data_IF_329398735206
#
_entry.id   IF_329398735206
#
_cell.length_a   1.000
_cell.length_b   1.000
_cell.length_c   1.000
_cell.angle_alpha   90.00
_cell.angle_beta   90.00
_cell.angle_gamma   90.00
#
_symmetry.space_group_name_H-M   'P 1'
#
loop_
_entity.id
_entity.type
_entity.pdbx_description
1 polymer ?
#
# COMPACT_ATOMS: atom_id res chain seq x y z
N UNK A 1 1.16 -1.00 18.83
CA UNK A 1 0.47 -0.81 17.11
C UNK A 1 0.65 1.24 16.89
N UNK A 2 1.30 1.93 16.80
CA UNK A 2 1.81 3.00 16.66
C UNK A 2 0.03 3.72 15.81
N UNK A 3 0.04 5.54 15.45
CA UNK A 3 -1.12 5.85 14.93
C UNK A 3 -0.81 5.33 13.35
N UNK A 4 0.31 5.40 12.47
CA UNK A 4 0.64 5.12 11.10
C UNK A 4 0.27 3.65 10.66
N UNK A 5 0.16 3.06 11.46
CA UNK A 5 0.29 1.54 11.58
C UNK A 5 -0.52 1.61 11.33
N UNK A 6 -1.94 1.96 12.52
CA UNK A 6 -3.07 1.93 12.44
C UNK A 6 -3.74 2.12 10.97
N UNK A 7 -3.49 3.61 10.81
CA UNK A 7 -3.36 4.40 9.29
C UNK A 7 -3.35 3.12 7.76
N UNK A 8 -2.42 2.42 7.55
CA UNK A 8 -1.68 1.91 7.05
C UNK A 8 -2.80 0.92 6.75
N UNK A 9 -3.47 0.16 7.74
CA UNK A 9 -3.63 -1.20 8.06
C UNK A 9 -5.31 -0.92 7.20
N UNK A 10 -5.76 0.32 7.76
CA UNK A 10 -7.16 1.08 7.18
C UNK A 10 -7.14 1.20 5.73
N UNK A 11 -5.88 2.18 5.31
CA UNK A 11 -5.75 2.21 4.21
C UNK A 11 -5.75 0.61 3.13
N UNK A 12 -5.20 -0.35 3.51
CA UNK A 12 -5.19 -1.88 3.10
C UNK A 12 -6.33 -1.88 2.81
N UNK A 13 -7.42 -2.11 4.13
CA UNK A 13 -8.55 -2.64 3.80
C UNK A 13 -9.40 -2.37 2.46
N UNK A 14 -9.18 -0.62 2.87
CA UNK A 14 -10.00 -0.16 1.69
C UNK A 14 -10.00 0.16 0.28
N UNK A 15 -8.04 -0.18 0.31
CA UNK A 15 -7.83 -0.34 -1.37
C UNK A 15 -7.99 -1.82 -1.69
N UNK A 16 -8.12 -2.84 -0.70
CA UNK A 16 -8.58 -4.43 -0.85
C UNK A 16 -9.68 -4.29 -1.44
N UNK A 17 -10.99 -3.80 -0.82
CA UNK A 17 -12.21 -3.70 -0.53
C UNK A 17 -12.98 -2.95 -1.84
N UNK A 18 -11.71 -1.69 -2.70
CA UNK A 18 -12.47 -1.26 -3.67
C UNK A 18 -11.75 -2.03 -4.56
N UNK A 19 -10.65 -3.19 -4.37
CA UNK A 19 -10.39 -4.03 -5.87
C UNK A 19 -11.36 -4.89 -5.82
N UNK A 20 -11.73 -5.83 -4.56
CA UNK A 20 -12.59 -6.70 -4.47
C UNK A 20 -14.31 -6.49 -5.62
N UNK A 21 -14.67 -4.94 -5.54
CA UNK A 21 -15.91 -4.45 -5.76
C UNK A 21 -15.47 -4.09 -7.08
N UNK A 22 -14.10 -3.58 -7.40
CA UNK A 22 -14.27 -3.55 -8.89
C UNK A 22 -14.34 -1.64 -8.83
N UNK A 23 -14.56 -1.17 -7.97
CA UNK A 23 -14.83 0.39 -7.92
C UNK A 23 -13.42 1.13 -7.78
N UNK A 24 -13.42 2.64 -7.68
CA UNK A 24 -12.48 3.58 -7.16
C UNK A 24 -12.23 4.12 -5.87
N UNK A 25 -11.25 3.71 -5.14
CA UNK A 25 -10.74 3.55 -3.75
C UNK A 25 -11.17 4.99 -3.12
N UNK A 26 -11.02 6.20 -3.85
CA UNK A 26 -11.05 7.17 -3.66
C UNK A 26 -12.37 7.70 -3.21
N UNK A 27 -13.28 7.37 -4.12
CA UNK A 27 -14.89 7.47 -3.78
C UNK A 27 -15.41 6.45 -2.98
N UNK A 28 -14.64 5.24 -2.25
CA UNK A 28 -15.03 4.61 -1.36
C UNK A 28 -14.40 4.90 -0.02
N UNK A 29 -12.92 5.43 -0.50
CA UNK A 29 -12.68 6.62 1.14
C UNK A 29 -14.08 7.59 1.01
N UNK A 30 -14.12 8.32 0.32
CA UNK A 30 -14.92 9.63 0.80
C UNK A 30 -16.59 8.89 0.98
N UNK A 31 -17.03 8.28 0.53
CA UNK A 31 -18.52 7.28 1.15
C UNK A 31 -17.89 6.82 2.47
N UNK A 32 -17.19 6.21 2.49
CA UNK A 32 -16.82 6.28 4.37
C UNK A 32 -16.45 7.46 5.51
N UNK A 33 -16.08 8.24 4.56
CA UNK A 33 -15.83 9.48 5.42
C UNK A 33 -17.04 10.22 5.81
N UNK A 34 -18.15 10.31 4.70
CA UNK A 34 -19.51 11.09 5.11
C UNK A 34 -20.13 9.78 5.52
N UNK A 35 -19.97 8.48 5.71
CA UNK A 35 -21.13 7.80 6.15
C UNK A 35 -20.08 6.70 7.08
N UNK A 36 -19.56 6.89 7.98
CA UNK A 36 -18.58 5.87 8.88
C UNK A 36 -18.94 4.80 9.18
N UNK A 37 -18.56 3.60 8.79
CA UNK A 37 -19.34 1.84 9.16
C UNK A 37 -19.10 1.57 10.99
N UNK A 38 -17.84 2.51 11.17
CA UNK A 38 -17.59 2.07 12.60
C UNK A 38 -17.65 3.11 13.77
N UNK A 39 -17.43 3.25 14.67
CA UNK A 39 -17.48 4.66 15.63
C UNK A 39 -16.24 5.04 15.87
N UNK A 40 -15.00 4.30 15.43
CA UNK A 40 -14.16 5.09 15.15
C UNK A 40 -13.39 6.18 14.18
N UNK A 41 -13.07 7.19 13.96
CA UNK A 41 -13.16 7.92 12.70
C UNK A 41 -11.64 7.24 12.12
N UNK A 42 -11.76 7.60 11.05
CA UNK A 42 -10.62 7.28 10.25
C UNK A 42 -9.36 8.31 10.12
N UNK A 43 -8.50 7.29 10.43
CA UNK A 43 -7.15 8.25 11.03
C UNK A 43 -6.99 9.24 9.25
N UNK A 44 -6.73 9.88 9.69
CA UNK A 44 -6.19 10.92 8.71
C UNK A 44 -4.82 10.79 7.66
N UNK A 45 -4.05 10.05 7.86
CA UNK A 45 -3.10 9.29 7.23
C UNK A 45 -3.77 8.26 6.27
N UNK A 46 -4.94 7.90 6.57
CA UNK A 46 -5.86 6.62 5.79
C UNK A 46 -6.07 7.38 4.32
N UNK A 47 -6.34 8.28 4.53
CA UNK A 47 -6.70 9.22 3.43
C UNK A 47 -6.26 9.74 2.60
N UNK A 48 -4.42 10.12 2.77
CA UNK A 48 -3.29 10.39 2.16
C UNK A 48 -2.80 9.57 1.65
N UNK A 49 -2.50 8.18 2.10
CA UNK A 49 -2.66 6.85 1.73
C UNK A 49 -3.17 6.49 0.36
N UNK A 50 -4.13 6.49 0.50
CA UNK A 50 -5.49 5.68 -0.38
C UNK A 50 -5.32 6.71 -1.29
N UNK A 51 -5.72 8.20 -1.64
CA UNK A 51 -5.22 9.73 -2.74
C UNK A 51 -4.04 9.17 -3.08
N UNK A 52 -3.13 8.94 -2.31
CA UNK A 52 -2.05 9.16 -2.93
C UNK A 52 -1.18 7.56 -4.02
N UNK A 53 -1.99 6.87 -3.39
CA UNK A 53 -2.08 5.02 -4.89
C UNK A 53 -2.34 5.19 -5.77
N UNK A 54 -3.47 6.48 -5.65
CA UNK A 54 -4.84 6.00 -6.82
C UNK A 54 -4.06 7.39 -7.60
N UNK A 55 -3.83 8.09 -6.66
CA UNK A 55 -3.04 10.13 -7.87
C UNK A 55 -2.30 8.95 -8.72
N UNK A 56 -1.03 8.30 -8.28
CA UNK A 56 0.15 7.88 -8.54
C UNK A 56 -0.13 6.36 -9.04
N UNK A 57 -1.36 5.68 -9.24
CA UNK A 57 -1.70 4.53 -9.59
C UNK A 57 -0.76 3.81 -11.08
N UNK A 58 -0.57 4.63 -12.06
CA UNK A 58 -0.49 3.87 -13.22
C UNK A 58 1.69 3.84 -13.07
N UNK A 59 2.32 4.98 -12.16
CA UNK A 59 3.43 4.58 -12.00
C UNK A 59 4.05 3.67 -11.13
N UNK A 60 3.15 4.24 -9.74
CA UNK A 60 3.57 2.48 -8.87
C UNK A 60 3.62 1.08 -9.19
N UNK A 61 1.90 0.96 -10.04
CA UNK A 61 1.93 -0.36 -10.76
C UNK A 61 2.94 -0.62 -11.84
N UNK A 62 3.61 0.50 -12.59
CA UNK A 62 4.82 0.05 -13.72
C UNK A 62 5.89 -0.32 -13.40
N UNK A 63 6.38 0.25 -11.94
CA UNK A 63 6.96 0.31 -11.02
C UNK A 63 7.30 -1.14 -10.44
N UNK A 64 6.40 -1.22 -9.48
CA UNK A 64 6.15 -2.92 -9.26
C UNK A 64 6.37 -3.84 -10.03
N UNK A 65 5.59 -3.67 -11.76
CA UNK A 65 5.71 -4.79 -12.56
C UNK A 65 6.85 -4.97 -13.06
N UNK A 66 7.91 -3.77 -13.37
CA UNK A 66 9.23 -3.88 -13.56
C UNK A 66 10.04 -4.55 -12.83
N UNK A 67 9.80 -4.17 -11.14
CA UNK A 67 10.94 -4.82 -10.64
C UNK A 67 10.30 -6.25 -10.14
N UNK A 68 9.10 -7.04 -10.41
CA UNK A 68 8.64 -7.94 -9.65
C UNK A 68 8.95 -9.32 -10.74
N UNK A 69 9.98 -9.38 -10.60
CA UNK A 69 10.95 -10.24 -11.70
C UNK A 69 10.14 -11.71 -11.35
N UNK A 70 9.63 -12.18 -12.44
CA UNK A 70 9.29 -13.66 -12.07
C UNK A 70 7.83 -13.84 -11.76
N UNK A 71 7.37 -12.87 -10.87
CA UNK A 71 5.84 -12.95 -10.19
C UNK A 71 4.75 -11.84 -10.54
N UNK A 72 4.29 -11.85 -11.63
CA UNK A 72 3.44 -10.53 -12.03
C UNK A 72 2.60 -10.48 -10.87
N UNK A 73 1.83 -9.15 -10.87
CA UNK A 73 1.10 -8.58 -9.88
C UNK A 73 -0.28 -9.56 -10.00
N UNK A 74 -1.19 -9.91 -10.96
CA UNK A 74 -2.11 -10.35 -10.71
C UNK A 74 -1.95 -11.98 -10.26
N UNK A 75 -1.09 -12.50 -10.28
CA UNK A 75 -0.76 -13.94 -9.60
C UNK A 75 -0.63 -13.51 -7.72
N UNK A 76 -0.20 -11.95 -7.16
CA UNK A 76 -0.31 -12.13 -6.00
C UNK A 76 -1.40 -11.90 -4.85
N UNK A 77 -1.21 -12.45 -3.81
CA UNK A 77 -2.15 -12.12 -3.02
C UNK A 77 -2.94 -10.45 -3.00
N UNK A 78 -4.25 -10.19 -3.23
CA UNK A 78 -4.41 -9.18 -3.16
C UNK A 78 -3.92 -7.99 -1.86
N UNK A 79 -3.68 -8.82 -0.70
CA UNK A 79 -3.41 -8.33 0.38
C UNK A 79 -1.86 -7.79 -0.05
N UNK A 80 -0.63 -8.89 -0.49
CA UNK A 80 0.38 -8.39 -0.97
C UNK A 80 0.42 -7.17 -2.00
N UNK A 81 0.09 -7.78 -3.07
CA UNK A 81 -0.29 -6.28 -4.18
C UNK A 81 -0.51 -4.38 -3.39
N UNK A 82 -1.91 -4.94 -2.47
CA UNK A 82 -2.14 -3.66 -2.24
C UNK A 82 -0.97 -3.25 -1.18
N UNK A 83 -0.46 -3.91 -0.29
CA UNK A 83 0.86 -3.56 0.62
C UNK A 83 2.32 -2.91 -0.07
N UNK A 84 2.42 -3.60 -1.41
CA UNK A 84 2.84 -2.90 -2.18
C UNK A 84 2.70 -1.78 -2.82
N UNK A 85 1.64 -1.85 -3.33
CA UNK A 85 1.51 -0.43 -3.44
C UNK A 85 1.41 0.87 -2.58
N UNK A 86 0.95 0.40 -1.18
CA UNK A 86 0.82 1.34 -0.11
C UNK A 86 2.46 1.61 0.17
N UNK A 87 3.43 0.61 0.47
CA UNK A 87 4.41 0.94 0.33
C UNK A 87 5.24 1.69 -0.87
N UNK A 88 5.29 1.27 -1.67
CA UNK A 88 5.83 2.35 -2.88
C UNK A 88 5.43 3.55 -3.49
N UNK A 89 3.94 3.65 -2.85
CA UNK A 89 4.03 5.20 -2.53
C UNK A 89 4.31 5.91 -1.47
N UNK A 90 5.10 5.20 -0.93
CA UNK A 90 5.24 5.79 0.72
C UNK A 90 6.89 5.80 0.12
N UNK A 91 7.93 5.15 -0.91
CA UNK A 91 8.78 4.95 -0.74
C UNK A 91 9.27 6.23 -1.83
N UNK A 92 8.13 6.35 -3.21
CA UNK A 92 8.66 7.26 -3.87
C UNK A 92 7.73 8.45 -3.86
N UNK A 93 6.86 8.81 -3.15
CA UNK A 93 6.25 10.27 -3.17
C UNK A 93 5.81 11.02 -2.04
N UNK A 94 6.76 10.17 -0.58
CA UNK A 94 6.03 10.82 0.47
C UNK A 94 7.40 10.82 1.21
N UNK A 95 8.27 11.76 1.31
CA UNK A 95 9.18 12.17 1.96
C UNK A 95 9.54 12.17 3.56
N UNK A 96 8.43 12.51 3.79
CA UNK A 96 7.90 12.13 5.54
C UNK A 96 8.25 10.70 6.44
N UNK A 97 8.62 9.97 5.28
CA UNK A 97 8.30 8.61 5.52
C UNK A 97 9.74 8.21 5.52
N UNK A 98 10.82 7.61 6.30
CA UNK A 98 11.89 6.87 6.29
C UNK A 98 11.68 5.93 5.23
N UNK A 99 12.60 5.69 4.63
CA UNK A 99 12.36 4.05 3.46
C UNK A 99 12.48 3.12 4.36
N UNK A 100 13.20 3.14 5.23
CA UNK A 100 13.09 1.68 6.30
C UNK A 100 12.08 1.29 6.89
N UNK A 101 11.35 2.91 7.39
CA UNK A 101 9.96 2.63 8.07
C UNK A 101 8.78 2.05 7.33
N UNK A 102 9.14 2.30 5.65
CA UNK A 102 7.81 1.97 4.92
C UNK A 102 7.94 0.63 4.83
N UNK A 103 9.27 -0.13 4.15
CA UNK A 103 9.12 -1.04 4.47
C UNK A 103 9.27 -1.76 5.16
N UNK A 104 9.59 -1.62 6.48
CA UNK A 104 8.80 -2.49 7.98
C UNK A 104 7.77 -2.50 7.93
N UNK A 105 7.24 -1.40 7.67
CA UNK A 105 5.45 -1.49 8.19
C UNK A 105 5.05 -2.35 7.21
N UNK A 106 5.24 -2.22 5.44
CA UNK A 106 4.63 -3.22 4.48
C UNK A 106 5.15 -4.58 4.96
N UNK A 107 5.99 -5.15 5.55
CA UNK A 107 6.55 -6.09 5.83
C UNK A 107 5.96 -6.88 6.80
N UNK A 108 5.76 -6.00 7.91
CA UNK A 108 4.86 -5.90 9.41
C UNK A 108 3.48 -6.82 9.23
N UNK A 109 2.43 -5.72 8.53
CA UNK A 109 0.90 -5.94 8.15
C UNK A 109 1.77 -7.54 7.18
N UNK A 110 2.35 -7.64 6.28
CA UNK A 110 2.25 -9.15 5.08
C UNK A 110 2.42 -10.04 6.27
N UNK A 111 3.04 -9.80 7.30
CA UNK A 111 3.67 -11.03 8.61
C UNK A 111 2.39 -11.14 9.05
N UNK A 112 1.61 -10.30 9.72
CA UNK A 112 -0.03 -10.32 10.02
C UNK A 112 -0.92 -10.77 9.21
N UNK A 113 -1.56 -10.31 8.35
CA UNK A 113 -2.45 -10.52 7.10
C UNK A 113 -2.39 -11.60 5.92
N UNK A 114 -1.17 -12.14 5.28
CA UNK A 114 -1.03 -12.48 4.31
C UNK A 114 -0.31 -14.14 4.60
N UNK A 115 0.37 -14.59 3.70
CA UNK A 115 0.36 -16.28 3.75
C UNK A 115 2.38 -16.19 4.10
N UNK A 116 3.14 -17.23 4.87
CA UNK A 116 3.95 -17.12 4.92
C UNK A 116 5.93 -16.90 4.48
N UNK A 117 5.09 -17.04 2.81
CA UNK A 117 6.19 -16.02 1.95
C UNK A 117 5.66 -15.02 1.32
N UNK A 118 5.02 -14.05 2.21
CA UNK A 118 4.42 -12.72 2.06
C UNK A 118 5.73 -11.67 2.12
N UNK A 119 5.81 -11.69 3.63
CA UNK A 119 6.89 -10.81 4.22
C UNK A 119 8.20 -10.76 3.52
N UNK A 120 8.86 -11.68 3.31
CA UNK A 120 9.85 -12.19 2.55
C UNK A 120 10.19 -11.56 1.38
N UNK A 121 9.09 -11.88 0.34
CA UNK A 121 8.19 -11.36 -0.79
C UNK A 121 8.19 -9.51 -0.86
N UNK A 122 7.15 -8.96 -0.21
CA UNK A 122 7.10 -7.93 0.17
C UNK A 122 8.10 -6.96 0.43
N UNK A 123 9.31 -7.23 1.51
CA UNK A 123 10.71 -6.84 1.62
C UNK A 123 11.39 -6.71 0.53
N UNK A 124 11.78 -7.86 -0.29
CA UNK A 124 12.50 -7.88 -1.28
C UNK A 124 12.56 -7.00 -2.46
N UNK A 125 11.07 -6.77 -2.75
CA UNK A 125 10.38 -6.36 -3.78
C UNK A 125 10.63 -4.79 -3.66
N UNK A 126 9.92 -4.04 -2.18
CA UNK A 126 10.16 -2.74 -1.66
C UNK A 126 11.94 -2.12 -1.54
N UNK A 127 12.70 -3.07 -1.41
CA UNK A 127 14.01 -3.02 -0.95
C UNK A 127 14.58 -2.52 -2.75
N UNK A 128 14.05 -3.60 -3.48
CA UNK A 128 14.45 -3.33 -4.71
C UNK A 128 14.27 -1.79 -5.43
N UNK A 129 12.71 -1.90 -4.99
CA UNK A 129 11.98 -0.19 -5.19
C UNK A 129 12.75 0.86 -4.67
N UNK A 130 13.20 0.67 -3.24
CA UNK A 130 14.46 2.02 -2.46
C UNK A 130 15.54 1.70 -3.31
N UNK A 131 16.31 0.97 -3.80
CA UNK A 131 17.46 1.22 -3.91
C UNK A 131 17.73 2.25 -5.53
N UNK A 132 16.50 1.86 -6.52
CA UNK A 132 16.35 2.26 -7.54
C UNK A 132 15.17 3.51 -7.87
N UNK A 133 14.52 4.32 -6.99
CA UNK A 133 13.99 5.52 -6.26
C UNK A 133 14.26 6.43 -7.06
N UNK A 134 15.63 7.03 -6.91
CA UNK A 134 15.89 7.84 -7.85
C UNK A 134 16.25 8.03 -9.43
N UNK A 135 15.60 6.80 -9.79
CA UNK A 135 15.37 6.58 -11.56
C UNK A 135 14.29 6.31 -11.39
N UNK A 136 12.58 6.91 -10.79
CA UNK A 136 12.34 6.35 -11.33
C UNK A 136 10.89 7.64 -11.35
N UNK A 137 11.53 8.55 -10.33
CA UNK A 137 10.69 9.75 -9.77
C UNK A 137 12.13 11.17 -10.39
#
# INVERSE_FOLDING_TARGET
>A
MGARTKARKRALDLLFEAEQRGVNAVTLLDERVEAPVTPAPLPEYTGDLVRGVVRNWAAINDALTTYAKDWPLDRMPAVDRNLLRIGAFELLYNDEVPDRVAIAEAVGLATELSTDESPKFVNGLLNRLAEVKDTLV
#
